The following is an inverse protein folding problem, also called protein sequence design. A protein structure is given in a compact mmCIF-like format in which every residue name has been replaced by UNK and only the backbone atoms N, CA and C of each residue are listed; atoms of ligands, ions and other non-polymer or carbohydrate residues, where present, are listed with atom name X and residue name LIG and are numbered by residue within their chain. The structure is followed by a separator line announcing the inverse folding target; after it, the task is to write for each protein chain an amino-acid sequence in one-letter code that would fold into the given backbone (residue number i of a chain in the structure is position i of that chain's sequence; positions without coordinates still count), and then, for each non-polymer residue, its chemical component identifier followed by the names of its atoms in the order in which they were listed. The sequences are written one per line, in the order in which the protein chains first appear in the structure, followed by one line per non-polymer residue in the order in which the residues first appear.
data_IF_044809954273
#
_entry.id   IF_044809954273
#
_cell.length_a   1.000
_cell.length_b   1.000
_cell.length_c   1.000
_cell.angle_alpha   90.00
_cell.angle_beta   90.00
_cell.angle_gamma   90.00
#
_symmetry.space_group_name_H-M   'P 1'
#
loop_
_entity.id
_entity.type
_entity.pdbx_description
1 polymer ?
#
# COMPACT_ATOMS: atom_id res chain seq x y z
N UNK A 1 10.61 -27.25 -50.42
CA UNK A 1 10.03 -26.98 -49.95
C UNK A 1 9.43 -27.49 -48.16
N UNK A 2 10.36 -27.27 -47.48
CA UNK A 2 10.06 -27.60 -46.08
C UNK A 2 11.07 -27.34 -45.27
N UNK A 3 11.16 -25.79 -44.62
CA UNK A 3 11.35 -25.68 -43.57
C UNK A 3 10.81 -24.20 -42.49
N UNK A 4 9.60 -24.11 -43.04
CA UNK A 4 8.45 -23.01 -42.91
C UNK A 4 7.53 -23.12 -41.38
N UNK A 5 7.51 -24.26 -41.22
CA UNK A 5 6.37 -25.16 -40.16
C UNK A 5 6.91 -24.76 -38.88
N UNK A 6 8.37 -25.39 -38.70
CA UNK A 6 8.71 -25.38 -37.49
C UNK A 6 8.88 -23.58 -36.42
N UNK A 7 9.04 -22.73 -38.15
CA UNK A 7 9.23 -21.13 -37.46
C UNK A 7 8.09 -20.43 -36.75
N UNK A 8 6.63 -20.86 -37.34
CA UNK A 8 5.48 -20.28 -37.20
C UNK A 8 5.00 -20.85 -35.55
N UNK A 9 5.63 -21.89 -35.09
CA UNK A 9 5.34 -22.63 -34.04
C UNK A 9 6.03 -21.79 -32.86
N UNK A 10 7.60 -21.71 -32.59
CA UNK A 10 8.31 -21.06 -32.21
C UNK A 10 7.80 -19.37 -31.99
N UNK A 11 7.29 -18.46 -33.02
CA UNK A 11 6.88 -17.75 -32.58
C UNK A 11 5.33 -17.76 -32.24
N UNK A 12 4.79 -18.40 -32.05
CA UNK A 12 2.96 -18.85 -31.48
C UNK A 12 3.54 -19.09 -30.27
N UNK A 13 4.59 -19.46 -29.08
CA UNK A 13 4.87 -20.13 -28.36
C UNK A 13 5.50 -18.58 -27.19
N UNK A 14 6.18 -18.13 -28.05
CA UNK A 14 6.97 -16.94 -27.86
C UNK A 14 5.81 -15.42 -27.73
N UNK A 15 4.55 -15.39 -27.90
CA UNK A 15 3.52 -14.73 -28.29
C UNK A 15 2.16 -15.00 -27.25
N UNK A 16 2.53 -16.03 -25.87
CA UNK A 16 2.17 -16.81 -25.24
C UNK A 16 2.78 -16.60 -23.36
N UNK A 17 3.75 -15.83 -23.52
CA UNK A 17 4.16 -15.32 -22.11
C UNK A 17 4.22 -14.25 -21.92
N UNK A 18 3.42 -13.54 -22.42
CA UNK A 18 3.18 -11.97 -21.79
C UNK A 18 2.13 -12.76 -20.36
N UNK A 19 2.77 -13.43 -19.26
CA UNK A 19 2.28 -13.33 -17.84
C UNK A 19 3.06 -11.89 -17.20
N UNK A 20 2.59 -10.91 -18.02
CA UNK A 20 2.28 -9.43 -16.93
C UNK A 20 2.18 -9.45 -15.99
N UNK A 21 3.22 -8.85 -15.00
CA UNK A 21 3.21 -8.30 -13.79
C UNK A 21 2.00 -7.76 -13.21
N UNK A 22 0.96 -7.90 -12.55
CA UNK A 22 0.33 -6.93 -12.42
C UNK A 22 0.78 -6.12 -11.20
N UNK A 23 0.93 -4.28 -12.06
CA UNK A 23 1.14 -3.28 -11.52
C UNK A 23 0.15 -3.28 -9.91
N UNK A 24 -0.73 -3.50 -10.34
CA UNK A 24 -1.26 -3.46 -8.65
C UNK A 24 -2.07 -5.03 -7.97
N UNK A 25 -2.32 -5.01 -7.36
CA UNK A 25 -2.99 -6.03 -6.60
C UNK A 25 -4.40 -6.18 -6.61
N UNK A 26 -5.01 -7.07 -7.48
CA UNK A 26 -6.50 -7.19 -7.71
C UNK A 26 -6.84 -8.14 -6.44
N UNK A 27 -6.63 -7.39 -4.96
CA UNK A 27 -6.90 -8.42 -3.95
C UNK A 27 -8.04 -7.71 -3.61
N UNK A 28 -9.39 -7.95 -2.18
CA UNK A 28 -10.29 -7.45 -1.66
C UNK A 28 -9.79 -6.25 -0.69
N UNK A 29 -8.83 -5.61 -0.75
CA UNK A 29 -8.55 -4.22 -0.23
C UNK A 29 -9.52 -3.10 -0.87
N UNK A 30 -10.84 -2.91 -0.03
CA UNK A 30 -11.77 -1.64 -0.94
C UNK A 30 -11.72 -0.90 0.80
N UNK A 31 -10.45 -0.65 0.81
CA UNK A 31 -10.81 0.66 2.32
C UNK A 31 -11.03 2.33 1.49
N UNK A 32 -12.33 2.37 2.53
CA UNK A 32 -12.53 4.25 2.64
C UNK A 32 -13.08 4.21 3.69
N UNK A 33 -12.26 5.98 3.82
CA UNK A 33 -12.32 6.32 5.04
C UNK A 33 -12.33 7.48 4.61
N UNK A 34 -13.18 8.16 5.97
CA UNK A 34 -13.98 9.90 5.69
C UNK A 34 -13.18 10.34 6.58
N UNK A 35 -12.12 11.06 6.37
CA UNK A 35 -11.81 11.87 6.92
C UNK A 35 -11.92 13.46 7.30
N UNK A 36 -13.54 13.65 6.90
CA UNK A 36 -14.19 14.47 6.57
C UNK A 36 -14.90 14.34 8.17
N UNK A 37 -15.23 13.36 8.79
CA UNK A 37 -15.64 12.95 9.60
C UNK A 37 -14.64 13.15 11.30
N UNK A 38 -13.53 12.28 10.79
CA UNK A 38 -12.04 11.92 11.96
C UNK A 38 -11.71 13.21 11.66
N UNK A 39 -11.72 13.99 11.23
CA UNK A 39 -10.26 15.39 10.62
C UNK A 39 -8.75 15.01 11.33
N UNK A 40 -8.67 13.97 10.84
CA UNK A 40 -7.66 13.17 11.19
C UNK A 40 -5.81 14.05 10.99
N UNK A 41 -5.32 14.56 11.68
CA UNK A 41 -4.27 15.92 10.97
C UNK A 41 -3.01 14.90 10.18
N UNK A 42 -2.83 13.97 11.03
CA UNK A 42 -1.75 13.41 10.43
C UNK A 42 -1.97 12.10 9.02
N UNK A 43 -2.93 11.97 8.77
CA UNK A 43 -4.04 11.41 7.37
C UNK A 43 -4.29 12.61 6.58
N UNK A 44 -4.41 13.72 7.32
CA UNK A 44 -4.45 14.64 6.27
C UNK A 44 -2.93 15.47 5.39
N UNK A 45 -2.56 15.04 6.13
CA UNK A 45 -0.81 15.58 5.93
C UNK A 45 -0.65 14.27 4.74
N UNK A 46 -0.87 13.55 4.98
CA UNK A 46 -0.35 12.83 3.39
C UNK A 46 -1.53 12.67 2.22
N UNK A 47 -2.69 13.03 2.46
CA UNK A 47 -3.26 13.16 1.49
C UNK A 47 -3.76 14.70 1.13
N UNK A 48 -2.74 15.58 1.79
CA UNK A 48 -2.42 16.95 0.68
C UNK A 48 -1.22 17.17 -0.99
N UNK A 49 -1.82 17.37 -1.58
CA UNK A 49 -0.53 16.88 -2.95
C UNK A 49 0.21 18.43 -3.00
N UNK A 50 0.00 19.24 -1.90
CA UNK A 50 1.11 20.26 -1.65
C UNK A 50 2.33 19.67 -0.67
N UNK A 51 2.22 18.77 -0.37
CA UNK A 51 2.91 18.27 0.67
C UNK A 51 3.85 16.78 0.67
N UNK A 52 4.39 16.75 -1.00
CA UNK A 52 4.77 15.24 -1.39
C UNK A 52 5.88 14.98 -0.52
N UNK A 53 5.83 13.14 -0.49
CA UNK A 53 6.92 12.55 0.20
C UNK A 53 6.53 11.84 1.53
N UNK A 54 5.17 12.60 1.59
CA UNK A 54 5.08 12.77 3.16
C UNK A 54 3.66 11.35 2.88
N UNK A 55 4.26 9.90 3.58
CA UNK A 55 3.77 9.09 3.73
C UNK A 55 2.85 8.71 5.33
N UNK A 56 1.26 8.27 5.21
CA UNK A 56 0.99 7.56 6.14
C UNK A 56 0.75 6.46 6.37
N UNK A 57 1.33 5.45 7.78
CA UNK A 57 0.97 4.22 7.79
C UNK A 57 -0.30 4.66 9.14
N UNK A 58 -1.63 3.37 7.88
CA UNK A 58 -2.72 3.48 8.34
C UNK A 58 -2.38 1.96 8.89
N UNK A 59 -2.84 1.57 10.11
CA UNK A 59 -3.40 0.42 10.83
C UNK A 59 -4.42 0.08 11.94
N UNK A 60 -5.78 -1.55 11.32
CA UNK A 60 -6.71 -1.81 12.46
C UNK A 60 -5.97 -1.94 13.50
N UNK A 61 -6.73 -1.72 14.26
CA UNK A 61 -6.83 -2.86 15.92
C UNK A 61 -8.39 -2.82 16.26
N UNK A 62 -8.03 -3.87 17.01
CA UNK A 62 -9.33 -4.16 18.24
C UNK A 62 -9.13 -4.33 19.57
N UNK A 63 -9.11 -2.73 20.45
CA UNK A 63 -8.87 -2.44 21.61
C UNK A 63 -10.01 -2.53 22.50
N UNK A 64 -10.28 -2.73 23.07
CA UNK A 64 -10.78 -2.80 24.43
C UNK A 64 -13.02 -3.28 24.20
N UNK A 65 -12.93 -4.26 23.18
CA UNK A 65 -13.75 -4.46 22.58
C UNK A 65 -14.50 -3.20 21.62
N UNK A 66 -13.57 -2.30 21.17
CA UNK A 66 -13.67 -1.82 19.89
C UNK A 66 -13.17 -1.40 18.77
N UNK A 67 -13.30 -1.33 17.46
CA UNK A 67 -12.99 -0.87 16.59
C UNK A 67 -12.00 0.10 16.23
N UNK A 68 -10.89 0.29 16.49
CA UNK A 68 -9.96 1.62 16.03
C UNK A 68 -9.18 1.53 15.08
N UNK A 69 -8.80 2.77 14.28
CA UNK A 69 -7.47 3.16 13.42
C UNK A 69 -6.33 3.77 14.32
N UNK A 70 -4.98 3.47 13.84
CA UNK A 70 -4.10 4.52 14.11
C UNK A 70 -3.35 4.75 13.05
N UNK A 71 -2.95 5.99 13.35
CA UNK A 71 -2.02 6.83 12.09
C UNK A 71 -1.17 7.38 12.08
N UNK A 72 0.06 7.08 11.72
CA UNK A 72 1.41 7.56 11.72
C UNK A 72 1.99 7.84 10.18
N UNK A 73 3.12 8.98 10.36
CA UNK A 73 3.51 9.79 9.18
C UNK A 73 4.84 9.21 9.16
N UNK A 74 5.40 9.28 7.86
CA UNK A 74 7.33 8.68 8.06
C UNK A 74 7.98 10.26 8.57
N UNK A 75 7.03 11.58 9.13
CA UNK A 75 7.83 12.63 9.77
C UNK A 75 7.74 12.16 11.43
N UNK A 76 6.93 11.30 11.57
CA UNK A 76 7.09 11.11 13.33
C UNK A 76 6.00 12.08 14.02
N UNK A 77 4.83 12.45 12.90
CA UNK A 77 3.85 12.49 13.82
C UNK A 77 2.79 11.43 13.58
N UNK A 78 2.15 11.19 15.03
CA UNK A 78 1.11 10.31 15.68
C UNK A 78 0.14 11.07 16.12
N UNK A 79 -1.26 9.87 15.46
CA UNK A 79 -2.30 10.83 15.75
C UNK A 79 -2.38 9.87 17.37
N UNK A 80 -4.04 10.96 18.08
CA UNK A 80 -4.46 10.60 19.46
C UNK A 80 -4.81 8.82 19.20
N UNK A 81 -4.44 8.19 19.43
CA UNK A 81 -4.37 6.73 19.32
C UNK A 81 -5.11 6.05 20.80
N UNK A 82 -6.48 5.73 20.28
CA UNK A 82 -6.99 5.15 18.77
C UNK A 82 -7.85 6.13 18.78
N UNK A 83 -7.88 5.83 17.13
CA UNK A 83 -8.98 6.62 16.70
C UNK A 83 -10.27 5.70 16.37
N UNK A 84 -11.15 6.32 17.21
CA UNK A 84 -12.37 5.15 17.10
C UNK A 84 -13.45 4.98 16.01
N UNK A 85 -14.06 3.86 15.90
CA UNK A 85 -14.66 3.70 14.66
C UNK A 85 -15.85 4.78 14.55
N UNK A 86 -16.64 5.58 13.42
CA UNK A 86 -17.76 6.17 13.67
C UNK A 86 -18.54 5.48 12.76
N UNK A 87 -20.15 6.14 13.07
CA UNK A 87 -21.02 5.27 12.33
C UNK A 87 -20.58 4.63 10.69
N UNK A 88 -20.25 5.37 10.18
CA UNK A 88 -19.49 5.22 8.27
C UNK A 88 -18.07 4.03 8.69
N UNK A 89 -17.57 4.03 9.48
CA UNK A 89 -16.90 2.97 9.06
C UNK A 89 -17.39 1.64 9.54
N UNK A 90 -18.17 1.39 10.42
CA UNK A 90 -19.19 0.26 10.69
C UNK A 90 -19.85 -0.27 10.03
N UNK A 91 -20.64 0.81 9.22
CA UNK A 91 -21.44 0.30 7.94
C UNK A 91 -20.83 -0.09 6.97
N UNK A 92 -19.65 0.47 6.52
CA UNK A 92 -18.96 -0.26 5.60
C UNK A 92 -17.95 -1.05 5.83
N UNK A 93 -18.03 -1.55 7.11
CA UNK A 93 -17.12 -2.74 7.32
C UNK A 93 -15.54 -2.22 6.92
N UNK A 94 -14.91 -1.64 7.98
CA UNK A 94 -13.69 -0.66 7.28
C UNK A 94 -12.63 -1.54 7.87
N UNK A 95 -12.92 -2.32 9.01
CA UNK A 95 -11.93 -3.01 9.27
C UNK A 95 -11.42 -4.31 8.59
N UNK A 96 -12.28 -4.26 7.61
CA UNK A 96 -12.09 -5.97 6.43
C UNK A 96 -11.14 -5.56 5.40
N UNK A 97 -11.00 -4.40 5.60
CA UNK A 97 -10.17 -4.24 3.97
C UNK A 97 -9.01 -2.94 4.20
N UNK A 98 -8.63 -3.35 5.13
CA UNK A 98 -6.94 -2.84 6.23
C UNK A 98 -6.05 -3.33 5.51
N UNK A 99 -5.55 -3.59 4.22
CA UNK A 99 -4.17 -4.21 3.61
C UNK A 99 -4.16 -5.87 4.30
N UNK A 100 -3.14 -5.89 3.92
CA UNK A 100 -2.93 -7.46 4.59
C UNK A 100 -1.77 -7.21 5.89
N UNK A 101 -3.04 -8.26 6.67
CA UNK A 101 -2.11 -7.88 8.01
C UNK A 101 -2.64 -6.79 8.81
N UNK A 102 -3.96 -5.94 8.33
CA UNK A 102 -4.48 -4.71 8.71
C UNK A 102 -3.34 -3.48 9.37
N UNK A 103 -2.71 -3.45 7.76
CA UNK A 103 -1.96 -1.90 7.37
C UNK A 103 -1.72 -1.56 5.67
N UNK A 104 -1.76 -0.65 5.89
CA UNK A 104 -1.55 -0.16 4.68
C UNK A 104 -0.86 1.26 4.68
N UNK A 105 -0.20 1.70 3.57
CA UNK A 105 0.84 2.89 3.52
C UNK A 105 0.08 3.80 2.43
N UNK A 106 -0.43 5.61 3.17
CA UNK A 106 -0.67 6.55 1.50
C UNK A 106 0.01 7.39 1.80
N UNK A 107 0.43 8.17 0.15
CA UNK A 107 0.69 9.36 0.28
C UNK A 107 1.25 9.98 -0.81
N UNK A 108 1.29 10.75 -1.19
CA UNK A 108 1.62 11.56 -2.66
C UNK A 108 2.98 11.30 -3.02
N UNK A 109 3.68 10.84 -3.61
CA UNK A 109 4.97 10.29 -4.36
C UNK A 109 5.97 11.77 -4.56
N UNK A 110 7.21 11.94 -4.93
CA UNK A 110 7.69 13.46 -5.05
C UNK A 110 8.58 13.57 -5.98
N UNK A 111 9.06 12.40 -6.91
CA UNK A 111 9.83 12.22 -7.57
C UNK A 111 8.60 12.42 -9.34
N UNK A 112 7.60 12.34 -9.22
CA UNK A 112 6.59 12.82 -10.59
C UNK A 112 6.06 14.17 -10.36
N UNK A 113 5.56 14.66 -11.80
CA UNK A 113 4.88 16.00 -12.11
C UNK A 113 3.63 15.37 -12.97
N UNK A 114 2.55 15.69 -13.10
CA UNK A 114 1.93 15.97 -11.06
C UNK A 114 2.09 14.74 -10.17
N UNK A 115 2.04 15.06 -9.21
CA UNK A 115 2.93 13.78 -7.77
C UNK A 115 1.51 12.48 -7.89
N UNK A 116 1.56 11.54 -8.08
CA UNK A 116 0.80 10.59 -7.76
C UNK A 116 0.69 9.73 -6.56
N UNK A 117 -0.46 10.15 -6.10
CA UNK A 117 -1.36 9.37 -4.99
C UNK A 117 -0.74 7.72 -5.00
N UNK A 118 -0.06 7.52 -4.46
CA UNK A 118 0.10 5.79 -4.41
C UNK A 118 -0.80 5.47 -2.73
N UNK A 119 -0.73 3.81 -2.77
CA UNK A 119 -1.37 3.40 -1.71
C UNK A 119 -0.60 1.86 -1.96
N UNK A 120 -0.09 1.78 -1.00
CA UNK A 120 0.46 -0.02 -0.34
C UNK A 120 0.40 -0.31 0.44
N UNK A 121 0.80 -1.78 0.28
CA UNK A 121 0.41 -2.67 1.62
C UNK A 121 1.68 -2.72 2.42
N UNK A 122 1.31 -2.79 4.18
CA UNK A 122 2.40 -2.34 4.79
C UNK A 122 3.57 -3.54 5.03
N UNK A 123 2.67 -4.69 4.36
CA UNK A 123 4.03 -6.46 4.74
C UNK A 123 4.30 -5.75 3.71
N UNK A 124 6.24 -7.14 3.29
CA UNK A 124 6.95 -7.30 2.96
C UNK A 124 6.16 -7.92 1.40
N UNK A 125 6.28 -7.92 0.42
CA UNK A 125 5.31 -9.07 -0.47
C UNK A 125 6.44 -10.11 -0.52
N UNK A 126 7.88 -9.80 -0.32
CA UNK A 126 8.99 -10.81 -0.78
C UNK A 126 9.04 -11.72 0.60
N UNK A 127 8.65 -11.43 1.74
CA UNK A 127 8.72 -12.32 3.17
C UNK A 127 7.32 -12.44 3.47
N UNK A 128 6.45 -11.59 3.58
CA UNK A 128 4.82 -11.58 3.87
C UNK A 128 4.03 -13.21 3.32
N UNK A 129 3.58 -14.06 3.97
CA UNK A 129 2.99 -14.88 3.26
C UNK A 129 1.08 -15.04 4.04
N UNK A 130 0.01 -15.01 3.28
CA UNK A 130 -1.31 -14.62 4.55
C UNK A 130 -1.67 -15.92 4.56
N UNK A 131 -1.36 -17.12 3.85
CA UNK A 131 -1.48 -18.12 4.55
C UNK A 131 -0.65 -19.49 5.41
N UNK A 132 0.84 -18.96 5.61
CA UNK A 132 1.49 -19.77 6.39
C UNK A 132 1.06 -19.83 7.71
N UNK A 133 1.48 -20.77 8.10
CA UNK A 133 0.94 -21.17 9.76
C UNK A 133 2.64 -21.70 10.17
N UNK A 134 2.82 -20.55 11.31
CA UNK A 134 2.40 -19.56 11.98
C UNK A 134 2.35 -18.17 10.81
N UNK A 135 0.96 -17.40 10.82
CA UNK A 135 1.69 -16.63 9.73
C UNK A 135 2.41 -15.36 10.50
N UNK A 136 3.25 -15.25 10.00
CA UNK A 136 4.74 -14.25 10.73
C UNK A 136 4.42 -12.40 10.09
N UNK A 137 3.90 -11.60 10.34
CA UNK A 137 4.13 -10.30 10.37
C UNK A 137 5.64 -10.03 9.90
N UNK A 138 5.72 -9.41 8.52
CA UNK A 138 6.39 -8.55 8.09
C UNK A 138 6.35 -7.14 7.62
N UNK A 139 6.14 -6.34 8.25
CA UNK A 139 5.59 -4.96 8.59
C UNK A 139 7.10 -4.31 8.10
N UNK A 140 6.92 -3.11 6.90
CA UNK A 140 7.80 -2.38 6.45
C UNK A 140 7.98 -1.08 7.32
N UNK A 141 9.46 -1.10 7.56
CA UNK A 141 9.55 0.23 8.29
C UNK A 141 9.59 1.20 7.99
N UNK A 142 9.15 2.81 7.91
CA UNK A 142 9.00 4.03 6.77
C UNK A 142 9.96 4.81 7.50
N UNK A 143 11.39 5.06 6.42
CA UNK A 143 12.00 6.39 6.96
C UNK A 143 11.38 7.46 6.34
N UNK A 144 12.05 9.06 7.07
CA UNK A 144 11.49 10.22 6.67
C UNK A 144 11.91 10.77 4.94
N UNK A 145 12.85 9.78 4.70
CA UNK A 145 13.10 9.84 2.82
C UNK A 145 12.26 9.47 2.11
N UNK A 146 10.88 8.54 2.68
CA UNK A 146 10.22 7.59 1.91
C UNK A 146 10.60 6.73 1.37
N UNK A 147 11.45 5.94 2.21
CA UNK A 147 11.98 4.57 2.14
C UNK A 147 11.16 3.67 2.94
N UNK A 148 10.51 2.55 2.26
CA UNK A 148 10.08 1.51 2.99
C UNK A 148 11.33 0.20 2.97
N UNK A 149 11.26 0.10 4.41
CA UNK A 149 12.79 -0.94 4.83
C UNK A 149 11.92 -2.26 5.73
N UNK A 150 12.19 -3.99 4.81
CA UNK A 150 12.43 -5.00 5.42
C UNK A 150 13.30 -5.31 6.39
N UNK A 151 12.43 -5.54 7.84
CA UNK A 151 13.54 -5.78 8.49
C UNK A 151 14.18 -7.55 8.32
N UNK A 152 13.38 -8.24 7.76
CA UNK A 152 13.83 -9.90 7.26
C UNK A 152 14.60 -9.90 6.53
N UNK A 153 14.30 -9.59 5.00
CA UNK A 153 15.26 -9.37 3.80
C UNK A 153 16.37 -8.17 3.71
N UNK A 154 15.81 -7.50 4.56
CA UNK A 154 17.11 -5.91 3.74
C UNK A 154 16.30 -5.22 3.10
N UNK A 155 15.54 -5.84 2.40
CA UNK A 155 14.97 -4.94 1.04
C UNK A 155 14.38 -3.63 1.34
N UNK A 156 14.89 -2.48 0.39
CA UNK A 156 14.83 -0.66 0.52
C UNK A 156 13.33 -0.73 -0.69
N UNK A 157 12.35 -0.12 -0.15
CA UNK A 157 11.68 0.10 -1.89
C UNK A 157 11.46 1.70 -1.69
N UNK A 158 11.28 2.60 -3.03
CA UNK A 158 11.04 3.58 -2.90
C UNK A 158 9.44 3.70 -3.09
N UNK A 159 8.75 4.40 -1.96
CA UNK A 159 7.37 4.41 -1.88
C UNK A 159 7.29 6.16 -3.13
N UNK A 160 8.46 6.52 -2.87
CA UNK A 160 8.14 7.86 -4.29
C UNK A 160 7.75 7.31 -5.61
N UNK A 161 8.57 6.17 -5.95
CA UNK A 161 8.49 5.93 -7.09
C UNK A 161 7.76 4.46 -7.27
N UNK A 162 6.72 4.43 -6.85
CA UNK A 162 5.81 3.17 -7.14
C UNK A 162 5.99 1.83 -6.86
N UNK A 163 7.09 2.02 -5.27
CA UNK A 163 7.47 0.97 -4.92
C UNK A 163 8.50 -0.23 -5.56
N UNK A 164 9.18 0.94 -6.40
CA UNK A 164 10.33 -0.52 -6.28
C UNK A 164 11.53 -0.70 -5.79
N UNK A 165 12.19 -1.60 -5.76
CA UNK A 165 13.16 -1.89 -4.86
C UNK A 165 14.25 -1.32 -5.09
N UNK A 166 15.12 -0.37 -4.57
CA UNK A 166 15.76 0.56 -4.71
C UNK A 166 17.76 -0.43 -4.04
N UNK A 167 17.20 -1.27 -2.76
CA UNK A 167 18.59 -1.98 -2.69
C UNK A 167 17.86 -3.20 -1.79
N UNK A 168 19.00 -4.04 -2.19
CA UNK A 168 19.00 -5.66 -1.42
C UNK A 168 18.89 -6.64 -2.68
N UNK A 169 18.06 -7.76 -2.98
CA UNK A 169 18.17 -8.58 -3.34
C UNK A 169 16.98 -8.01 -4.63
N UNK A 170 16.70 -8.62 -6.11
CA UNK A 170 15.76 -8.54 -6.49
C UNK A 170 14.79 -9.60 -5.89
N UNK A 171 13.52 -9.08 -6.95
CA UNK A 171 12.06 -10.09 -6.51
C UNK A 171 11.33 -9.23 -6.62
N UNK A 172 10.02 -8.90 -5.69
CA UNK A 172 8.49 -8.31 -6.11
C UNK A 172 8.34 -7.16 -5.91
N UNK A 173 8.13 -5.89 -6.41
CA UNK A 173 7.71 -4.63 -6.39
C UNK A 173 6.98 -4.76 -5.02
N UNK A 174 7.07 -3.74 -4.22
CA UNK A 174 5.70 -3.73 -3.48
C UNK A 174 4.57 -3.54 -3.35
N UNK A 175 3.56 -4.33 -3.07
CA UNK A 175 2.22 -4.50 -3.19
C UNK A 175 1.36 -3.21 -3.41
N UNK A 176 0.88 -2.62 -4.64
CA UNK A 176 0.30 -1.57 -4.78
C UNK A 176 -1.23 -2.01 -4.53
N UNK A 177 -1.90 -0.83 -4.84
CA UNK A 177 -3.75 -0.33 -4.65
C UNK A 177 -3.60 0.61 -5.14
N UNK A 178 -5.12 0.40 -5.63
CA UNK A 178 -5.27 1.84 -6.64
C UNK A 178 -5.33 2.78 -5.41
N UNK A 179 -5.62 4.57 -5.28
CA UNK A 179 -5.69 5.22 -4.20
C UNK A 179 -6.45 6.37 -5.23
N UNK A 180 -7.20 6.87 -4.11
CA UNK A 180 -7.59 8.27 -4.29
C UNK A 180 -8.10 9.16 -3.54
N UNK A 181 -7.85 10.64 -3.00
CA UNK A 181 -8.53 11.14 -1.95
C UNK A 181 -8.93 12.50 -2.94
N UNK A 182 -10.45 12.61 -1.80
CA UNK A 182 -10.72 14.09 -2.55
C UNK A 182 -10.15 15.56 -1.67
N UNK A 183 -8.95 15.14 -1.03
CA UNK A 183 -8.24 16.10 -0.05
C UNK A 183 -7.50 15.63 1.09
N UNK A 184 -7.11 17.01 1.80
CA UNK A 184 -6.59 16.49 3.13
C UNK A 184 -7.48 16.27 4.28
N UNK A 185 -8.73 16.81 4.04
CA UNK A 185 -10.47 16.25 5.01
C UNK A 185 -11.22 15.83 4.37
N UNK A 186 -10.78 15.38 3.38
CA UNK A 186 -11.74 14.56 2.95
C UNK A 186 -11.85 13.20 2.63
N UNK A 187 -12.44 12.40 1.55
CA UNK A 187 -12.37 10.43 1.95
C UNK A 187 -11.27 10.45 1.33
N UNK A 188 -10.45 9.17 1.78
CA UNK A 188 -9.58 8.26 1.30
C UNK A 188 -10.15 7.05 0.46
N UNK A 189 -9.89 6.67 -0.53
CA UNK A 189 -10.43 5.53 -1.15
C UNK A 189 -9.41 4.60 -1.43
N UNK A 190 -9.23 3.54 -1.03
CA UNK A 190 -7.85 2.58 -1.64
C UNK A 190 -8.97 0.87 -2.49
N UNK A 191 -8.33 0.66 -3.69
CA UNK A 191 -8.90 -0.71 -4.46
C UNK A 191 -8.01 -1.19 -5.23
#
# INVERSE_FOLDING_TARGET
MKKVFPSIIVLLVLLLSSCGDKEYEDSHVFFTFHNDTHQDPVLASAMNPMSPGVFCIIRYAYVSGRHSFSFENNQGLKSGSPVWFDGIDQRLESWKHVGKNNGLVVGYGNLDSPAPFYAYDLQCPNCYEQHALPQRSCELKISSNGLAVCSRCGRRYSLNTGGNIVAGEGGRKLTRYHASTTGPYGVLGVR
#
